data_IF_022684179870
#
_entry.id   IF_022684179870
#
_cell.length_a   1.000
_cell.length_b   1.000
_cell.length_c   1.000
_cell.angle_alpha   90.00
_cell.angle_beta   90.00
_cell.angle_gamma   90.00
#
_symmetry.space_group_name_H-M   'P 1'
#
loop_
_entity.id
_entity.type
_entity.pdbx_description
1 polymer ?
#
# COMPACT_ATOMS: atom_id res chain seq x y z
N UNK A 1 43.23 -29.06 -23.92
CA UNK A 1 42.00 -28.86 -24.42
C UNK A 1 41.33 -27.93 -22.92
N UNK A 2 41.33 -26.67 -22.95
CA UNK A 2 40.28 -26.54 -21.66
C UNK A 2 39.38 -25.97 -22.01
N UNK A 3 38.17 -26.74 -21.22
CA UNK A 3 36.72 -26.12 -21.60
C UNK A 3 35.96 -25.25 -20.87
N UNK A 4 36.29 -23.93 -21.32
CA UNK A 4 35.57 -22.16 -20.97
C UNK A 4 34.59 -22.79 -20.70
N UNK A 5 33.59 -23.20 -18.85
CA UNK A 5 32.83 -23.10 -18.43
C UNK A 5 32.35 -21.87 -18.44
N UNK A 6 31.14 -21.17 -19.50
CA UNK A 6 30.59 -20.14 -19.42
C UNK A 6 29.65 -20.22 -18.20
N UNK A 7 29.44 -19.75 -17.17
CA UNK A 7 28.36 -19.11 -15.92
C UNK A 7 27.46 -19.22 -17.21
N UNK A 8 26.72 -19.72 -17.15
CA UNK A 8 25.10 -19.47 -17.21
C UNK A 8 24.69 -18.13 -16.53
N UNK A 9 24.48 -16.99 -17.50
CA UNK A 9 23.99 -16.14 -16.63
C UNK A 9 22.54 -16.43 -15.98
N UNK A 10 22.79 -16.12 -14.56
CA UNK A 10 21.62 -16.29 -13.41
C UNK A 10 20.27 -15.45 -14.71
N UNK A 11 18.97 -16.60 -14.54
CA UNK A 11 17.48 -16.15 -15.39
C UNK A 11 17.66 -14.61 -14.56
N UNK A 12 17.12 -13.17 -14.91
CA UNK A 12 16.62 -12.15 -14.34
C UNK A 12 15.44 -12.38 -13.48
N UNK A 13 15.63 -12.13 -12.00
CA UNK A 13 14.81 -11.82 -11.12
C UNK A 13 13.27 -10.88 -11.04
N UNK A 14 12.70 -12.21 -11.31
CA UNK A 14 10.66 -11.18 -11.51
C UNK A 14 10.73 -10.39 -10.28
N UNK A 15 10.75 -9.15 -10.83
CA UNK A 15 10.58 -7.78 -9.75
C UNK A 15 8.68 -7.73 -9.60
N UNK A 16 8.64 -7.38 -8.79
CA UNK A 16 7.21 -7.44 -8.38
C UNK A 16 6.96 -6.51 -7.23
N UNK A 17 6.24 -5.18 -7.36
CA UNK A 17 5.77 -4.26 -6.78
C UNK A 17 4.20 -4.29 -6.18
N UNK A 18 3.97 -4.96 -4.69
CA UNK A 18 2.88 -5.40 -3.65
C UNK A 18 2.32 -4.26 -3.02
N UNK A 19 2.95 -2.71 -3.57
CA UNK A 19 2.26 -1.71 -2.52
C UNK A 19 1.81 -0.47 -4.02
N UNK A 20 0.90 -0.25 -4.99
CA UNK A 20 0.63 0.18 -5.92
C UNK A 20 -0.48 0.77 -6.08
N UNK A 21 -1.30 1.63 -6.19
CA UNK A 21 -2.50 1.94 -5.93
C UNK A 21 -3.14 2.61 -7.32
N UNK A 22 -4.13 2.21 -7.63
CA UNK A 22 -5.57 2.88 -9.11
C UNK A 22 -6.94 3.04 -7.81
N UNK A 23 -7.39 4.05 -8.62
CA UNK A 23 -8.86 4.62 -8.57
C UNK A 23 -10.01 3.93 -9.94
N UNK A 24 -10.91 2.81 -10.10
CA UNK A 24 -11.07 2.52 -11.34
C UNK A 24 -12.15 3.57 -11.29
N UNK A 25 -12.66 3.48 -12.84
CA UNK A 25 -13.56 4.51 -13.60
C UNK A 25 -14.82 4.45 -12.24
N UNK A 26 -16.04 3.27 -12.18
CA UNK A 26 -16.77 2.98 -11.05
C UNK A 26 -16.86 4.13 -9.77
N UNK A 27 -15.50 3.93 -9.39
CA UNK A 27 -14.87 4.54 -8.17
C UNK A 27 -15.10 5.79 -8.35
N UNK A 28 -14.39 6.31 -9.61
CA UNK A 28 -14.40 8.09 -9.65
C UNK A 28 -15.59 8.88 -10.00
N UNK A 29 -16.66 8.15 -10.37
CA UNK A 29 -17.99 8.26 -10.53
C UNK A 29 -18.76 8.53 -9.40
N UNK A 30 -18.37 7.18 -8.74
CA UNK A 30 -19.12 7.99 -7.50
C UNK A 30 -18.55 9.18 -6.77
N UNK A 31 -16.94 9.16 -6.47
CA UNK A 31 -16.40 10.44 -5.82
C UNK A 31 -17.16 12.12 -6.38
N UNK A 32 -17.24 11.26 -7.67
CA UNK A 32 -17.77 12.78 -8.53
C UNK A 32 -19.37 13.00 -8.00
N UNK A 33 -20.19 12.44 -7.45
CA UNK A 33 -21.42 12.31 -7.40
C UNK A 33 -21.64 12.99 -5.62
N UNK A 34 -20.51 13.18 -4.94
CA UNK A 34 -20.55 12.94 -3.72
C UNK A 34 -20.35 14.82 -3.22
N UNK A 35 -21.36 15.13 -2.36
CA UNK A 35 -20.95 16.54 -1.61
C UNK A 35 -19.80 16.59 -0.61
N UNK A 36 -19.83 15.98 0.02
CA UNK A 36 -18.86 15.44 1.06
C UNK A 36 -17.22 14.71 0.72
N UNK A 37 -16.31 15.09 1.73
CA UNK A 37 -15.27 14.42 1.47
C UNK A 37 -15.40 12.94 2.10
N UNK A 38 -14.92 11.92 1.05
CA UNK A 38 -14.36 12.07 -0.17
C UNK A 38 -14.70 12.89 -0.86
N UNK A 39 -14.25 13.30 -1.95
CA UNK A 39 -14.75 13.56 -3.39
C UNK A 39 -13.70 14.34 -4.72
N UNK A 40 -14.63 13.95 -5.86
CA UNK A 40 -13.98 14.45 -7.00
C UNK A 40 -14.42 15.67 -7.45
N UNK A 41 -14.13 16.84 -8.06
CA UNK A 41 -14.63 17.91 -8.42
C UNK A 41 -13.60 18.64 -9.39
N UNK A 42 -14.25 19.28 -10.63
CA UNK A 42 -13.62 19.93 -11.58
C UNK A 42 -13.49 21.59 -11.19
N UNK A 43 -12.41 22.45 -11.47
CA UNK A 43 -12.44 23.23 -11.58
C UNK A 43 -11.70 24.44 -12.34
N UNK A 44 -11.68 25.25 -12.51
CA UNK A 44 -11.55 26.29 -13.85
C UNK A 44 -9.78 26.82 -13.83
N UNK A 45 -9.70 26.91 -12.60
CA UNK A 45 -7.92 27.10 -11.93
C UNK A 45 -6.92 25.94 -12.04
N UNK A 46 -8.16 24.48 -12.68
CA UNK A 46 -7.04 23.04 -12.69
C UNK A 46 -7.27 22.80 -14.16
N UNK A 47 -7.87 23.17 -15.12
CA UNK A 47 -7.76 22.71 -16.12
C UNK A 47 -7.64 20.98 -16.62
N UNK A 48 -6.74 20.50 -16.38
CA UNK A 48 -6.34 19.91 -17.07
C UNK A 48 -6.66 18.26 -16.30
N UNK A 49 -6.60 18.62 -14.80
CA UNK A 49 -7.04 17.11 -14.30
C UNK A 49 -8.50 17.32 -13.49
N UNK A 50 -9.40 17.40 -12.94
CA UNK A 50 -10.28 17.08 -11.93
C UNK A 50 -9.44 17.07 -10.18
N UNK A 51 -9.53 17.61 -9.59
CA UNK A 51 -9.08 17.93 -8.17
C UNK A 51 -9.84 16.77 -6.90
N UNK A 52 -8.77 16.07 -6.24
CA UNK A 52 -9.23 14.93 -5.30
C UNK A 52 -9.07 15.55 -4.44
N UNK A 53 -10.44 15.63 -3.15
CA UNK A 53 -10.20 15.65 -1.88
C UNK A 53 -10.37 14.96 -0.80
N UNK A 54 -9.89 14.61 -0.22
CA UNK A 54 -9.47 13.28 1.15
C UNK A 54 -9.67 14.12 2.16
N UNK A 55 -9.32 15.35 2.48
CA UNK A 55 -9.25 15.03 3.71
C UNK A 55 -9.51 16.33 4.54
N UNK A 56 -9.52 16.55 5.88
CA UNK A 56 -10.41 17.81 6.32
C UNK A 56 -9.61 18.96 6.69
N UNK A 57 -8.22 18.92 6.27
CA UNK A 57 -7.55 20.21 5.97
C UNK A 57 -7.78 21.06 4.94
N UNK A 58 -8.30 20.24 4.21
CA UNK A 58 -8.24 20.69 2.77
C UNK A 58 -9.58 21.09 2.62
N UNK A 59 -10.75 21.29 3.46
CA UNK A 59 -12.14 21.59 3.46
C UNK A 59 -12.12 23.05 3.43
N UNK A 60 -11.33 23.86 3.87
CA UNK A 60 -11.19 25.54 3.45
C UNK A 60 -11.14 26.03 2.53
N UNK A 61 -10.03 25.08 2.10
CA UNK A 61 -9.65 25.91 0.46
C UNK A 61 -10.39 25.24 -0.59
N UNK A 62 -11.60 24.13 -0.06
CA UNK A 62 -12.51 23.86 -1.24
C UNK A 62 -13.40 24.73 -0.99
N UNK A 63 -13.92 25.15 0.37
CA UNK A 63 -15.08 25.92 0.36
C UNK A 63 -14.34 27.73 -0.32
N UNK A 64 -13.46 27.56 0.05
CA UNK A 64 -12.56 28.86 -0.34
C UNK A 64 -13.25 29.16 -2.36
N UNK A 65 -12.52 28.00 -2.79
CA UNK A 65 -12.53 27.34 -4.37
C UNK A 65 -14.05 27.25 -4.64
N UNK A 66 -14.82 26.74 -4.01
CA UNK A 66 -16.37 27.07 -4.38
C UNK A 66 -17.43 28.15 -4.45
N UNK A 67 -16.67 29.21 -4.00
CA UNK A 67 -17.63 30.86 -4.05
C UNK A 67 -17.16 31.23 -5.14
N UNK A 68 -18.06 31.24 -5.67
CA UNK A 68 -17.98 32.01 -7.65
C UNK A 68 -18.31 33.56 -7.51
N UNK A 69 -18.72 33.92 -6.36
CA UNK A 69 -18.85 35.31 -6.16
C UNK A 69 -17.59 36.60 -6.00
N UNK A 70 -16.47 36.03 -5.49
CA UNK A 70 -15.50 36.60 -5.43
C UNK A 70 -14.46 37.02 -6.90
N UNK A 71 -14.28 37.57 -6.95
CA UNK A 71 -13.00 37.81 -8.04
C UNK A 71 -11.65 36.73 -7.53
N UNK A 72 -11.42 36.56 -6.10
CA UNK A 72 -10.72 35.99 -5.35
C UNK A 72 -10.70 34.13 -5.74
N UNK A 73 -12.29 34.02 -5.98
CA UNK A 73 -11.80 32.33 -6.55
C UNK A 73 -11.35 32.11 -7.61
N UNK A 74 -11.22 32.77 -8.69
CA UNK A 74 -10.28 32.45 -9.87
C UNK A 74 -8.87 32.35 -9.34
N UNK A 75 -8.63 32.96 -8.69
CA UNK A 75 -7.29 33.95 -8.08
C UNK A 75 -6.62 32.30 -6.73
N UNK A 76 -7.56 31.71 -6.43
CA UNK A 76 -7.26 30.95 -5.18
C UNK A 76 -6.66 29.49 -5.96
N UNK A 77 -5.71 29.19 -4.82
CA UNK A 77 -4.78 27.93 -4.86
C UNK A 77 -6.03 26.68 -5.29
N UNK A 78 -6.11 25.41 -6.06
CA UNK A 78 -6.92 24.57 -6.67
C UNK A 78 -6.68 23.83 -5.59
N UNK A 79 -7.81 23.08 -4.80
CA UNK A 79 -8.04 22.41 -3.00
C UNK A 79 -7.26 21.14 -3.82
N UNK A 80 -6.55 20.29 -2.72
CA UNK A 80 -6.61 19.19 -3.09
C UNK A 80 -5.55 18.75 -3.69
N UNK A 81 -5.39 17.17 -4.33
CA UNK A 81 -4.72 16.96 -5.25
C UNK A 81 -5.47 16.93 -6.67
N UNK A 82 -4.31 17.39 -7.63
CA UNK A 82 -4.78 16.35 -9.09
C UNK A 82 -4.72 15.27 -9.26
N UNK A 83 -6.27 14.41 -9.76
CA UNK A 83 -6.40 13.32 -10.06
C UNK A 83 -5.97 12.77 -11.71
N UNK A 84 -4.63 12.61 -11.74
CA UNK A 84 -4.05 12.09 -13.07
C UNK A 84 -4.11 10.65 -13.32
N UNK A 85 -4.19 10.59 -14.97
CA UNK A 85 -4.60 9.66 -15.23
C UNK A 85 -3.60 8.35 -15.08
N UNK A 86 -2.25 8.63 -14.15
CA UNK A 86 -2.07 7.73 -13.13
C UNK A 86 -2.39 7.14 -12.30
N UNK A 87 -3.54 7.57 -11.37
CA UNK A 87 -4.86 7.23 -10.70
C UNK A 87 -5.52 5.92 -11.33
N UNK A 88 -5.78 6.75 -12.84
CA UNK A 88 -7.04 6.08 -13.16
C UNK A 88 -7.06 5.16 -14.69
N UNK A 89 -6.03 5.46 -15.01
CA UNK A 89 -5.57 4.76 -16.44
C UNK A 89 -4.98 3.82 -16.19
N UNK A 90 -5.43 2.64 -16.88
CA UNK A 90 -4.65 1.06 -16.69
C UNK A 90 -3.40 0.94 -17.69
N UNK A 91 -3.77 1.73 -19.02
CA UNK A 91 -2.13 1.69 -19.67
C UNK A 91 -1.17 2.92 -19.45
N UNK A 92 -1.48 3.52 -18.50
CA UNK A 92 -0.77 4.25 -17.91
C UNK A 92 0.10 3.59 -15.98
N UNK A 93 -0.51 2.76 -15.82
CA UNK A 93 0.09 1.92 -14.85
C UNK A 93 1.06 0.92 -15.59
N UNK A 94 0.51 0.26 -16.69
CA UNK A 94 1.60 -0.71 -17.44
C UNK A 94 2.63 0.56 -18.43
N UNK A 95 2.62 1.60 -18.43
CA UNK A 95 3.98 2.38 -18.81
C UNK A 95 4.19 2.47 -17.92
N UNK A 96 4.32 2.87 -16.71
CA UNK A 96 4.81 2.92 -14.89
C UNK A 96 5.78 1.59 -15.42
N UNK A 97 4.74 0.64 -14.86
CA UNK A 97 5.79 -0.76 -14.97
C UNK A 97 6.83 -0.85 -15.77
N UNK A 98 6.83 -0.61 -17.57
CA UNK A 98 7.52 -0.90 -18.21
C UNK A 98 9.16 -0.01 -18.15
N UNK A 99 8.59 1.17 -17.09
CA UNK A 99 8.95 2.14 -17.19
C UNK A 99 10.78 1.43 -16.19
N UNK A 100 10.02 0.90 -15.63
CA UNK A 100 10.73 0.78 -13.72
C UNK A 100 11.15 -0.65 -14.07
N UNK A 101 11.16 -1.38 -15.40
CA UNK A 101 11.08 -3.02 -15.40
C UNK A 101 10.20 -3.76 -14.20
N UNK A 102 9.05 -3.27 -13.43
CA UNK A 102 8.18 -4.39 -12.80
C UNK A 102 7.63 -5.48 -13.61
N UNK A 103 7.58 -6.87 -12.99
CA UNK A 103 7.10 -7.43 -14.48
C UNK A 103 5.73 -7.62 -13.62
N UNK A 104 5.53 -7.52 -12.49
CA UNK A 104 4.40 -7.90 -11.73
C UNK A 104 3.41 -6.55 -11.05
N UNK A 105 2.50 -5.98 -10.96
CA UNK A 105 2.02 -5.48 -9.93
C UNK A 105 0.40 -5.92 -9.36
N UNK A 106 0.62 -6.24 -8.05
CA UNK A 106 -0.29 -6.39 -7.22
C UNK A 106 -0.99 -5.24 -6.61
N UNK A 107 -1.79 -4.39 -7.69
CA UNK A 107 -2.74 -3.22 -7.42
C UNK A 107 -3.95 -3.36 -6.06
N UNK A 108 -3.96 -1.89 -5.75
CA UNK A 108 -5.13 -1.73 -4.82
C UNK A 108 -5.68 -0.61 -5.07
N UNK A 109 -7.40 -0.84 -4.05
CA UNK A 109 -8.13 0.85 -4.04
C UNK A 109 -6.82 1.37 -3.31
N UNK A 110 -6.80 2.75 -4.02
CA UNK A 110 -6.19 4.11 -2.89
C UNK A 110 -7.17 4.17 -1.69
N UNK A 111 -7.04 5.00 -1.06
CA UNK A 111 -7.59 5.09 0.39
C UNK A 111 -8.71 6.74 -0.29
N UNK A 112 -9.57 6.65 0.35
CA UNK A 112 -9.83 6.13 1.95
C UNK A 112 -10.84 4.99 1.34
N UNK A 113 -10.67 4.14 0.46
CA UNK A 113 -11.33 2.51 0.41
C UNK A 113 -12.71 2.95 0.12
N UNK A 114 -13.49 2.32 1.27
CA UNK A 114 -15.74 2.20 1.34
C UNK A 114 -15.49 2.97 2.27
N UNK A 115 -14.78 3.69 3.52
CA UNK A 115 -14.94 3.47 4.91
C UNK A 115 -15.79 5.06 5.09
N UNK A 116 -16.21 5.75 3.94
CA UNK A 116 -17.04 6.84 3.92
C UNK A 116 -18.68 6.40 3.49
N UNK A 117 -18.80 5.09 2.63
CA UNK A 117 -19.62 4.57 1.89
C UNK A 117 -21.18 4.19 3.04
N UNK A 118 -22.55 3.83 2.66
CA UNK A 118 -23.52 3.86 4.11
C UNK A 118 -23.62 2.62 3.83
N UNK A 119 -23.33 2.13 5.07
CA UNK A 119 -23.40 0.60 5.30
C UNK A 119 -24.36 -0.12 4.32
N UNK A 120 -25.76 0.42 4.01
CA UNK A 120 -26.64 -0.14 3.12
C UNK A 120 -25.99 -0.69 1.85
N UNK A 121 -24.92 -0.14 1.43
CA UNK A 121 -24.61 -0.02 0.01
C UNK A 121 -23.01 -0.33 -0.34
N UNK A 122 -22.48 -0.61 1.01
CA UNK A 122 -21.08 -0.53 1.11
C UNK A 122 -21.14 -1.89 0.22
N UNK A 123 -21.54 -2.72 0.59
CA UNK A 123 -21.25 -4.24 0.36
C UNK A 123 -21.74 -4.20 -1.45
N UNK A 124 -22.83 -3.63 -2.28
CA UNK A 124 -22.80 -3.33 -3.70
C UNK A 124 -21.71 -2.53 -4.42
N UNK A 125 -20.97 -1.92 -3.31
CA UNK A 125 -19.98 -1.08 -3.81
C UNK A 125 -18.69 -1.92 -3.98
N UNK A 126 -18.34 -2.28 -2.82
CA UNK A 126 -17.35 -3.82 -2.32
C UNK A 126 -16.85 -4.66 -3.80
N UNK A 127 -18.73 -4.93 -4.32
CA UNK A 127 -18.35 -5.99 -4.95
C UNK A 127 -18.05 -5.81 -6.23
N UNK A 128 -19.03 -4.70 -6.29
CA UNK A 128 -18.79 -3.48 -7.88
C UNK A 128 -17.47 -3.42 -8.57
N UNK A 129 -16.36 -2.55 -7.29
CA UNK A 129 -15.17 -1.99 -7.64
C UNK A 129 -14.53 -3.47 -7.31
N UNK A 130 -14.42 -4.64 -6.54
CA UNK A 130 -13.48 -5.34 -6.94
C UNK A 130 -13.62 -6.18 -8.05
N UNK A 131 -15.33 -6.70 -8.53
CA UNK A 131 -14.98 -7.21 -10.23
C UNK A 131 -14.72 -5.82 -11.15
N UNK A 132 -14.51 -4.70 -11.40
CA UNK A 132 -13.86 -4.27 -12.12
C UNK A 132 -12.51 -4.00 -11.76
N UNK A 133 -11.29 -4.32 -10.71
CA UNK A 133 -9.91 -4.84 -10.48
C UNK A 133 -9.83 -6.07 -10.86
N UNK A 134 -10.78 -6.87 -10.60
CA UNK A 134 -10.67 -8.38 -11.52
C UNK A 134 -10.83 -8.66 -13.10
N UNK A 135 -11.53 -7.36 -13.83
CA UNK A 135 -11.19 -6.90 -15.28
C UNK A 135 -10.47 -6.31 -15.84
N UNK A 136 -9.62 -5.59 -14.94
CA UNK A 136 -8.55 -4.62 -15.29
C UNK A 136 -7.37 -5.68 -15.01
N UNK A 137 -6.94 -6.34 -13.82
CA UNK A 137 -6.32 -7.50 -14.23
C UNK A 137 -6.42 -8.43 -15.21
N UNK A 138 -7.71 -9.37 -15.50
CA UNK A 138 -8.15 -10.18 -17.08
C UNK A 138 -7.11 -9.31 -18.12
N UNK A 139 -6.89 -8.02 -18.15
CA UNK A 139 -6.71 -7.37 -19.55
C UNK A 139 -5.05 -7.56 -20.01
N UNK A 140 -4.24 -7.57 -18.78
CA UNK A 140 -2.74 -8.06 -18.49
C UNK A 140 -2.54 -9.64 -17.72
N UNK A 141 -3.02 -10.58 -18.18
CA UNK A 141 -2.57 -11.44 -17.60
C UNK A 141 -1.47 -12.35 -17.20
N UNK A 142 -1.17 -12.59 -15.96
CA UNK A 142 -0.01 -12.39 -14.92
C UNK A 142 1.14 -11.30 -15.26
N UNK A 143 1.08 -10.41 -15.26
CA UNK A 143 1.55 -9.49 -14.56
C UNK A 143 0.31 -8.65 -13.98
N UNK A 144 -0.66 -8.63 -13.98
CA UNK A 144 -1.62 -7.75 -12.70
C UNK A 144 -2.61 -9.12 -11.96
N UNK A 145 -2.32 -8.30 -10.62
CA UNK A 145 -2.96 -9.15 -9.37
C UNK A 145 -3.34 -7.71 -8.86
N UNK A 146 -4.48 -8.21 -7.98
CA UNK A 146 -4.97 -7.02 -7.26
C UNK A 146 -5.30 -7.60 -5.40
N UNK A 147 -5.30 -6.90 -4.58
CA UNK A 147 -6.25 -6.76 -3.44
C UNK A 147 -7.31 -6.11 -2.94
N UNK A 148 -8.27 -6.97 -2.74
CA UNK A 148 -9.41 -6.61 -2.83
C UNK A 148 -10.44 -5.52 -1.55
N UNK A 149 -11.26 -4.56 -1.78
CA UNK A 149 -11.63 -3.82 -0.82
C UNK A 149 -12.95 -4.22 0.00
N UNK A 150 -13.11 -3.70 1.12
CA UNK A 150 -14.11 -4.51 1.89
C UNK A 150 -14.99 -3.64 2.60
N UNK A 151 -15.85 -3.91 2.58
CA UNK A 151 -17.14 -2.90 2.35
C UNK A 151 -17.56 -2.83 4.19
N UNK A 152 -16.48 -2.11 5.15
CA UNK A 152 -16.13 -1.95 6.18
C UNK A 152 -16.83 -1.55 7.13
N UNK A 153 -18.20 -0.60 6.63
CA UNK A 153 -19.09 0.03 7.04
C UNK A 153 -20.68 -1.08 7.05
N UNK A 154 -20.57 -1.88 6.38
CA UNK A 154 -21.90 -3.37 6.11
C UNK A 154 -21.87 -4.02 7.37
N UNK A 155 -23.03 -4.48 8.19
CA UNK A 155 -23.18 -5.25 8.86
C UNK A 155 -22.16 -6.52 8.77
N UNK A 156 -21.40 -7.28 10.28
CA UNK A 156 -20.63 -8.29 10.18
C UNK A 156 -21.06 -9.02 9.44
N UNK A 157 -21.76 -9.63 9.10
CA UNK A 157 -21.84 -11.11 8.20
C UNK A 157 -22.13 -10.46 6.69
N UNK A 158 -21.56 -9.28 5.84
CA UNK A 158 -21.22 -8.79 4.75
C UNK A 158 -19.73 -8.56 5.34
N UNK A 159 -18.99 -8.13 6.47
CA UNK A 159 -17.84 -8.20 6.47
C UNK A 159 -17.12 -9.07 6.69
N UNK A 160 -18.11 -10.41 6.91
CA UNK A 160 -17.52 -11.40 7.47
C UNK A 160 -16.66 -12.53 6.05
N UNK A 161 -17.63 -11.79 4.89
CA UNK A 161 -16.98 -12.45 3.42
C UNK A 161 -15.82 -11.58 2.78
N UNK A 162 -15.64 -10.50 4.16
CA UNK A 162 -14.36 -9.43 3.63
C UNK A 162 -12.97 -9.64 4.49
N UNK A 163 -13.00 -8.89 5.83
CA UNK A 163 -12.02 -8.38 6.65
C UNK A 163 -10.65 -7.86 6.51
N UNK A 164 -10.04 -6.71 7.26
CA UNK A 164 -9.51 -6.62 8.44
C UNK A 164 -9.15 -5.01 8.28
N UNK A 165 -8.98 -4.32 9.82
CA UNK A 165 -8.23 -3.14 10.04
C UNK A 165 -7.33 -3.18 11.54
N UNK A 166 -6.33 -2.21 10.86
CA UNK A 166 -5.03 -1.61 11.58
C UNK A 166 -4.37 -2.40 13.57
N UNK A 167 -3.04 -2.94 12.75
CA UNK A 167 -2.08 -3.93 13.41
C UNK A 167 -2.05 -3.61 15.55
N UNK A 168 -1.27 -2.71 15.78
CA UNK A 168 -0.91 -2.68 17.23
C UNK A 168 -2.42 -2.83 18.23
N UNK A 169 -3.72 -2.45 17.93
CA UNK A 169 -4.45 -2.42 18.80
C UNK A 169 -4.96 -4.08 18.58
N UNK A 170 -5.04 -4.67 17.23
CA UNK A 170 -5.05 -6.04 16.77
C UNK A 170 -4.29 -6.81 17.84
N UNK A 171 -2.57 -6.73 17.96
CA UNK A 171 -1.95 -7.43 18.90
C UNK A 171 -1.90 -7.33 20.63
N UNK A 172 -2.54 -5.92 21.04
CA UNK A 172 -3.30 -5.67 22.16
C UNK A 172 -4.32 -6.29 22.64
N UNK A 173 -5.38 -6.24 21.70
CA UNK A 173 -6.71 -7.21 21.67
C UNK A 173 -6.28 -8.76 21.59
N UNK A 174 -5.27 -9.27 21.19
CA UNK A 174 -4.94 -10.78 20.90
C UNK A 174 -5.81 -11.15 19.41
N UNK A 175 -6.01 -10.37 18.74
CA UNK A 175 -6.46 -11.24 17.45
C UNK A 175 -5.19 -12.22 16.99
N UNK A 176 -3.71 -12.02 16.93
CA UNK A 176 -3.56 -13.12 15.94
C UNK A 176 -3.40 -14.79 17.20
N UNK A 177 -3.65 -14.31 18.38
CA UNK A 177 -3.77 -15.00 19.07
C UNK A 177 -5.35 -16.32 18.51
N UNK A 178 -5.82 -15.44 18.71
CA UNK A 178 -7.26 -16.17 18.29
C UNK A 178 -7.38 -16.24 16.85
N UNK A 179 -6.42 -15.67 15.92
CA UNK A 179 -6.75 -16.10 14.67
C UNK A 179 -4.99 -16.57 14.08
N UNK A 180 -4.68 -17.84 14.26
CA UNK A 180 -2.96 -18.02 14.24
C UNK A 180 -3.21 -18.00 13.01
N UNK A 181 -3.78 -18.22 12.15
CA UNK A 181 -3.46 -18.38 10.07
C UNK A 181 -3.72 -16.85 9.51
N UNK A 182 -3.98 -15.67 10.69
CA UNK A 182 -3.92 -14.86 10.05
C UNK A 182 -2.47 -14.48 9.51
N UNK A 183 -2.04 -13.87 8.45
CA UNK A 183 -1.14 -13.33 7.69
C UNK A 183 -1.70 -11.62 7.01
N UNK A 184 -0.81 -10.67 7.28
CA UNK A 184 -1.32 -9.41 7.12
C UNK A 184 -0.10 -9.02 6.55
N UNK A 185 -0.27 -8.36 5.83
CA UNK A 185 1.43 -6.90 4.74
C UNK A 185 0.97 -5.77 5.45
N UNK A 186 1.86 -4.86 6.12
CA UNK A 186 1.99 -3.62 6.22
C UNK A 186 2.42 -2.58 5.72
N UNK A 187 2.01 -2.02 5.31
CA UNK A 187 1.98 -0.59 4.34
C UNK A 187 3.69 0.12 5.24
N UNK A 188 4.22 0.89 4.57
CA UNK A 188 5.51 1.68 4.70
C UNK A 188 6.54 1.12 5.78
N UNK A 189 6.57 -0.50 5.47
CA UNK A 189 7.62 -1.22 6.54
C UNK A 189 7.03 -1.12 7.68
N UNK A 190 5.88 -1.02 7.63
CA UNK A 190 4.82 -1.38 8.96
C UNK A 190 5.03 -0.13 10.07
N UNK A 191 5.13 0.85 9.00
CA UNK A 191 5.45 2.76 9.77
C UNK A 191 6.59 2.61 11.03
N UNK A 192 5.84 2.92 11.76
CA UNK A 192 7.09 2.85 12.97
C UNK A 192 7.30 1.43 13.38
N UNK A 193 6.70 0.64 13.49
CA UNK A 193 6.39 -0.41 14.67
C UNK A 193 7.69 -1.95 14.93
N UNK A 194 8.54 -1.64 13.15
CA UNK A 194 9.82 -2.56 13.64
C UNK A 194 11.22 -1.44 14.43
N UNK A 195 10.85 0.01 14.81
CA UNK A 195 11.70 0.47 15.35
C UNK A 195 11.08 0.48 16.99
N UNK A 196 9.74 0.28 17.11
CA UNK A 196 8.89 0.67 18.23
C UNK A 196 8.53 -0.53 19.24
N UNK A 197 8.70 -1.69 18.25
CA UNK A 197 8.78 -3.06 18.87
C UNK A 197 9.01 -3.21 20.26
N UNK A 198 10.16 -2.89 20.49
CA UNK A 198 11.18 -3.06 21.81
C UNK A 198 10.47 -2.29 23.01
N UNK A 199 10.36 -1.05 22.80
CA UNK A 199 9.49 0.05 23.69
C UNK A 199 7.89 -0.62 23.87
N UNK A 200 7.55 -1.21 23.11
CA UNK A 200 6.01 -1.84 22.93
C UNK A 200 6.05 -3.01 24.36
N UNK A 201 7.05 -3.76 23.84
CA UNK A 201 7.19 -5.15 24.99
C UNK A 201 7.88 -4.44 26.17
N UNK A 202 8.74 -3.62 26.47
CA UNK A 202 9.06 -3.37 27.75
C UNK A 202 8.26 -2.14 28.06
N UNK A 203 7.07 -1.66 27.29
CA UNK A 203 5.56 -0.71 28.21
C UNK A 203 4.60 -1.81 28.92
N UNK A 204 4.62 -3.20 28.30
CA UNK A 204 3.61 -4.12 28.56
C UNK A 204 3.92 -4.91 29.81
N UNK A 205 5.58 -5.15 29.73
CA UNK A 205 5.69 -5.78 30.65
C UNK A 205 6.14 -5.25 32.05
N UNK A 206 6.04 -4.12 31.79
CA UNK A 206 6.11 -2.90 32.97
C UNK A 206 4.98 -2.28 33.11
N UNK A 207 3.86 -2.79 32.25
CA UNK A 207 2.34 -1.72 33.21
C UNK A 207 1.47 -2.43 34.14
N UNK A 208 1.89 -2.36 35.14
CA UNK A 208 1.13 -2.33 36.38
C UNK A 208 -0.19 -3.40 36.49
N UNK A 209 -1.05 -2.35 35.42
CA UNK A 209 -2.78 -2.65 35.19
C UNK A 209 -2.78 -4.33 34.33
N UNK A 210 -1.78 -4.03 33.14
CA UNK A 210 -1.73 -5.38 32.42
C UNK A 210 -1.09 -6.63 33.10
N UNK A 211 -0.11 -6.03 34.14
CA UNK A 211 0.96 -7.42 34.84
C UNK A 211 -0.42 -7.89 35.97
N UNK A 212 -1.06 -7.10 36.80
CA UNK A 212 -2.26 -7.82 37.75
C UNK A 212 -3.37 -8.14 37.11
N UNK A 213 -4.05 -7.14 36.02
CA UNK A 213 -5.10 -8.44 35.17
C UNK A 213 -5.00 -9.56 34.50
N UNK A 214 -3.37 -9.93 34.84
CA UNK A 214 -2.28 -11.48 33.85
C UNK A 214 -2.85 -11.33 32.82
N UNK A 215 -2.48 -9.94 31.83
CA UNK A 215 -2.62 -9.93 30.32
C UNK A 215 -0.72 -10.38 29.92
N UNK A 216 -0.29 -10.00 31.15
CA UNK A 216 1.21 -10.22 30.42
C UNK A 216 1.69 -11.71 31.05
N UNK A 217 1.16 -12.81 30.52
CA UNK A 217 1.54 -14.13 30.67
C UNK A 217 3.74 -14.34 30.80
N UNK A 218 4.46 -15.54 30.89
CA UNK A 218 5.67 -15.34 30.28
C UNK A 218 5.38 -16.16 29.21
N UNK A 219 4.71 -16.91 28.90
CA UNK A 219 4.52 -17.73 27.58
C UNK A 219 3.54 -16.54 26.45
N UNK A 220 3.02 -15.61 26.80
CA UNK A 220 2.54 -14.51 25.67
C UNK A 220 3.54 -14.74 24.47
N UNK A 221 2.86 -14.55 23.39
CA UNK A 221 3.53 -13.98 22.33
C UNK A 221 3.49 -12.85 21.97
N UNK A 222 5.21 -12.20 22.12
CA UNK A 222 5.44 -11.48 21.59
C UNK A 222 5.25 -10.20 20.45
N UNK A 223 5.41 -8.97 20.63
CA UNK A 223 5.44 -8.30 19.25
C UNK A 223 6.51 -8.70 18.25
N UNK A 224 7.84 -9.64 18.68
CA UNK A 224 8.85 -10.40 17.42
C UNK A 224 8.13 -11.60 16.89
N UNK A 225 7.78 -12.00 18.35
CA UNK A 225 7.05 -13.20 17.29
C UNK A 225 5.72 -13.00 16.40
N UNK A 226 5.21 -11.65 16.78
CA UNK A 226 4.11 -11.78 15.61
C UNK A 226 4.60 -11.03 14.26
N UNK A 227 5.65 -10.46 14.48
CA UNK A 227 6.21 -9.97 13.07
C UNK A 227 7.22 -10.88 12.57
N UNK A 228 7.23 -11.86 13.18
CA UNK A 228 8.03 -12.87 12.38
C UNK A 228 7.29 -14.13 12.43
N UNK A 229 6.09 -14.62 12.52
CA UNK A 229 4.97 -15.34 12.00
C UNK A 229 4.22 -14.75 11.03
N UNK A 230 3.18 -13.86 11.78
CA UNK A 230 2.16 -13.50 11.32
C UNK A 230 2.23 -12.44 10.33
N UNK A 231 2.89 -11.39 10.44
CA UNK A 231 3.19 -10.13 9.48
C UNK A 231 4.31 -9.90 8.55
N UNK A 232 4.24 -8.97 7.15
CA UNK A 232 5.07 -9.15 6.68
C UNK A 232 5.10 -7.83 6.36
N UNK A 233 6.06 -7.28 5.93
CA UNK A 233 6.25 -5.67 5.60
C UNK A 233 6.38 -5.35 4.08
N UNK A 234 6.54 -4.52 3.75
CA UNK A 234 6.82 -3.87 2.36
C UNK A 234 8.18 -3.14 2.51
N UNK A 235 8.78 -2.83 1.42
CA UNK A 235 10.22 -2.33 1.52
C UNK A 235 10.33 -0.68 1.39
N UNK A 236 8.19 0.05 1.31
CA UNK A 236 8.52 0.95 1.14
C UNK A 236 8.92 2.28 1.92
N UNK A 237 10.63 2.25 2.18
CA UNK A 237 10.80 3.25 3.49
C UNK A 237 12.35 4.12 2.86
N UNK A 238 12.65 4.24 1.79
CA UNK A 238 13.06 4.97 1.24
C UNK A 238 14.71 5.20 1.42
N UNK A 239 15.03 4.57 2.85
CA UNK A 239 16.50 4.39 3.33
C UNK A 239 16.77 3.18 3.76
N UNK A 240 18.30 2.26 3.33
CA UNK A 240 18.96 1.08 3.85
C UNK A 240 18.53 1.02 5.63
N UNK A 241 18.99 2.23 5.79
CA UNK A 241 18.76 2.11 7.61
C UNK A 241 17.72 1.68 8.07
N UNK A 242 15.94 2.14 7.76
CA UNK A 242 15.12 1.51 8.02
C UNK A 242 14.46 0.12 8.02
N UNK A 243 15.01 -0.13 6.42
CA UNK A 243 15.30 -1.65 5.72
C UNK A 243 15.90 -2.25 6.77
N UNK A 244 16.75 -2.12 6.95
CA UNK A 244 17.68 -2.93 7.70
C UNK A 244 16.61 -3.28 9.13
N UNK A 245 16.45 -2.31 10.06
CA UNK A 245 15.73 -2.40 11.19
C UNK A 245 14.85 -3.26 10.71
N UNK A 246 13.67 -2.84 9.33
CA UNK A 246 12.30 -3.81 9.13
C UNK A 246 12.84 -5.45 9.37
N UNK A 247 14.15 -5.56 7.97
CA UNK A 247 14.75 -7.48 7.91
C UNK A 247 14.95 -7.81 9.81
N UNK A 248 15.10 -6.82 10.44
CA UNK A 248 15.97 -7.22 11.61
C UNK A 248 14.80 -7.78 12.32
N UNK A 249 13.65 -6.64 12.64
CA UNK A 249 12.54 -6.65 13.50
C UNK A 249 11.46 -8.43 12.87
N UNK A 250 11.13 -8.37 11.31
CA UNK A 250 10.84 -9.32 10.42
C UNK A 250 11.75 -10.65 10.98
N UNK A 251 12.57 -10.49 11.18
CA UNK A 251 13.39 -11.82 11.62
C UNK A 251 14.05 -12.43 10.33
N UNK A 252 14.29 -12.02 9.14
CA UNK A 252 14.76 -12.12 7.90
C UNK A 252 14.20 -11.58 6.72
N UNK A 253 15.08 -11.09 5.59
CA UNK A 253 14.61 -10.85 4.75
C UNK A 253 13.39 -11.67 3.78
N UNK A 254 13.35 -12.41 3.91
CA UNK A 254 12.15 -13.40 3.46
C UNK A 254 10.98 -12.98 3.77
N UNK A 255 10.51 -12.12 4.42
CA UNK A 255 9.12 -11.23 4.91
C UNK A 255 9.29 -9.97 4.51
N UNK A 256 9.95 -9.19 3.46
CA UNK A 256 10.29 -7.88 3.02
C UNK A 256 9.45 -8.33 1.63
N UNK A 257 8.69 -7.16 1.08
CA UNK A 257 8.56 -7.63 0.01
C UNK A 257 8.47 -5.58 -0.80
N UNK A 258 8.99 -5.87 -2.09
CA UNK A 258 9.02 -4.28 -2.38
C UNK A 258 7.66 -3.82 -3.16
N UNK A 259 7.70 -2.25 -3.07
CA UNK A 259 6.74 -1.92 -3.41
C UNK A 259 7.05 -0.21 -3.88
N UNK A 260 6.22 0.65 -4.59
CA UNK A 260 6.66 2.23 -5.21
C UNK A 260 6.17 3.00 -4.63
N UNK A 261 4.51 2.70 -3.72
CA UNK A 261 3.71 3.81 -3.79
C UNK A 261 3.15 4.84 -4.63
N UNK A 262 2.73 4.14 -6.28
CA UNK A 262 2.93 4.69 -6.85
C UNK A 262 0.82 4.85 -6.99
N UNK A 263 0.39 6.07 -7.09
CA UNK A 263 1.12 6.99 -8.10
C UNK A 263 1.39 8.15 -7.23
N UNK A 264 1.73 7.88 -6.14
CA UNK A 264 1.27 8.90 -4.62
C UNK A 264 2.75 10.43 -4.83
N UNK A 265 3.55 9.74 -5.57
CA UNK A 265 5.23 10.28 -5.41
C UNK A 265 5.58 10.74 -6.93
N UNK A 266 4.75 11.37 -7.98
CA UNK A 266 5.57 11.66 -9.39
C UNK A 266 6.84 12.42 -9.29
N UNK A 267 7.50 12.35 -9.93
CA UNK A 267 8.42 13.73 -9.74
C UNK A 267 7.67 14.82 -10.15
N UNK A 268 8.90 15.78 -9.80
CA UNK A 268 7.80 17.43 -9.53
C UNK A 268 9.15 18.61 -10.58
N UNK A 269 9.92 17.85 -10.67
CA UNK A 269 11.29 18.88 -11.97
C UNK A 269 11.42 18.11 -12.94
N UNK A 270 10.88 16.37 -12.83
CA UNK A 270 11.59 15.69 -13.79
C UNK A 270 10.00 15.30 -15.10
N UNK A 271 10.29 14.94 -16.27
CA UNK A 271 8.67 13.96 -16.52
C UNK A 271 8.44 13.16 -16.12
N UNK A 272 6.93 13.04 -15.85
CA UNK A 272 5.84 11.81 -15.11
C UNK A 272 6.31 10.31 -16.09
N UNK A 273 6.25 10.79 -17.18
CA UNK A 273 6.78 9.17 -17.68
C UNK A 273 7.68 8.73 -17.89
N UNK A 274 8.74 9.58 -16.99
CA UNK A 274 10.24 9.27 -17.24
C UNK A 274 10.42 8.23 -15.86
N UNK A 275 11.36 8.34 -15.49
CA UNK A 275 11.89 7.54 -14.08
C UNK A 275 11.64 8.18 -13.06
N UNK A 276 10.75 7.24 -11.97
CA UNK A 276 10.21 7.91 -10.51
C UNK A 276 11.56 7.72 -9.43
N UNK A 277 12.01 9.02 -9.05
CA UNK A 277 12.69 8.96 -7.51
C UNK A 277 12.55 8.31 -6.62
N UNK A 278 11.01 8.19 -6.19
CA UNK A 278 10.63 7.67 -5.50
C UNK A 278 10.73 5.99 -5.46
N UNK A 279 10.59 5.87 -6.62
CA UNK A 279 11.24 3.94 -7.00
C UNK A 279 12.44 4.02 -6.71
N UNK A 280 13.29 4.54 -7.16
CA UNK A 280 14.62 4.30 -7.35
C UNK A 280 15.22 4.28 -5.81
N UNK A 281 15.18 5.26 -4.90
CA UNK A 281 15.13 5.14 -3.41
C UNK A 281 14.90 4.00 -2.93
N UNK A 282 13.80 3.38 -3.09
CA UNK A 282 13.33 1.87 -2.75
C UNK A 282 14.15 0.90 -2.99
N UNK A 283 14.40 1.12 -4.26
CA UNK A 283 15.50 -0.41 -4.96
C UNK A 283 16.94 -0.19 -4.65
N UNK A 284 17.61 1.07 -4.44
CA UNK A 284 18.36 1.08 -3.77
C UNK A 284 18.49 1.14 -2.23
N UNK A 285 17.64 1.50 -1.75
CA UNK A 285 17.96 1.01 -0.32
C UNK A 285 17.71 -0.71 -0.02
N UNK A 286 17.06 -0.92 -1.02
CA UNK A 286 17.39 -2.75 -0.96
C UNK A 286 18.89 -2.87 -1.48
N UNK A 287 19.05 -2.57 -2.46
CA UNK A 287 20.92 -2.68 -2.57
C UNK A 287 21.35 -2.05 -1.66
N UNK A 288 21.46 -1.35 -1.23
CA UNK A 288 22.27 -1.19 0.11
C UNK A 288 22.16 -1.70 1.41
N UNK A 289 20.77 -2.52 1.63
CA UNK A 289 21.01 -2.80 2.81
C UNK A 289 21.17 -4.45 2.56
N UNK A 290 21.32 -5.15 1.36
CA UNK A 290 21.32 -6.89 1.53
C UNK A 290 22.32 -6.96 0.48
N UNK A 291 22.78 -6.12 -0.26
CA UNK A 291 23.90 -6.12 -1.57
C UNK A 291 22.86 -6.65 -2.65
N UNK A 292 23.55 -5.45 -3.76
CA UNK A 292 22.83 -5.91 -5.30
C UNK A 292 23.05 -6.81 -5.74
N UNK A 293 22.07 -7.73 -6.40
CA UNK A 293 22.45 -8.92 -7.25
C UNK A 293 22.59 -10.06 -6.09
N UNK A 294 22.12 -10.26 -4.61
CA UNK A 294 22.12 -10.84 -3.56
C UNK A 294 20.74 -12.10 -3.93
N UNK A 295 20.56 -12.90 -3.09
CA UNK A 295 20.00 -13.95 -2.58
C UNK A 295 18.50 -12.65 -2.02
N UNK A 296 18.78 -12.60 -1.20
CA UNK A 296 18.06 -11.49 -0.25
C UNK A 296 17.55 -10.26 -1.21
N UNK A 297 18.33 -9.41 -1.79
CA UNK A 297 17.89 -8.71 -2.83
C UNK A 297 17.05 -9.24 -3.75
N UNK A 298 16.66 -10.58 -4.31
CA UNK A 298 16.20 -11.15 -5.31
C UNK A 298 14.91 -11.52 -4.32
N UNK A 299 14.54 -11.88 -2.96
CA UNK A 299 13.73 -11.99 -2.31
C UNK A 299 12.84 -11.27 -2.18
N UNK A 300 13.32 -9.86 -1.77
CA UNK A 300 12.74 -8.71 -1.11
C UNK A 300 11.89 -7.85 -2.16
N UNK A 301 12.62 -8.10 -3.68
CA UNK A 301 12.30 -7.22 -5.14
C UNK A 301 11.13 -8.13 -5.68
N UNK A 302 11.00 -9.40 -5.20
CA UNK A 302 9.78 -9.99 -6.07
C UNK A 302 9.25 -11.86 -5.59
N UNK A 303 10.67 -12.43 -5.28
CA UNK A 303 10.17 -13.78 -5.14
C UNK A 303 9.33 -14.19 -3.52
N UNK A 304 9.51 -13.36 -2.52
CA UNK A 304 8.83 -13.52 -1.49
C UNK A 304 7.38 -12.96 -1.98
N UNK A 305 7.06 -12.42 -2.91
CA UNK A 305 5.76 -11.99 -2.76
C UNK A 305 4.80 -12.77 -3.74
N UNK A 306 5.77 -13.51 -4.99
CA UNK A 306 5.56 -15.00 -5.63
C UNK A 306 5.02 -15.50 -4.98
N UNK A 307 6.08 -16.04 -3.80
CA UNK A 307 5.66 -17.40 -2.96
C UNK A 307 4.57 -17.06 -1.80
N UNK A 308 4.35 -15.69 -1.38
CA UNK A 308 3.66 -15.88 -0.11
C UNK A 308 2.40 -15.39 -1.05
N UNK A 309 2.12 -14.54 -1.88
CA UNK A 309 0.53 -14.10 -2.83
C UNK A 309 0.43 -15.41 -3.76
N UNK A 310 1.33 -16.37 -4.32
CA UNK A 310 1.35 -17.12 -4.97
C UNK A 310 1.23 -17.02 -6.30
N UNK A 311 1.47 -16.27 -6.77
CA UNK A 311 1.56 -15.68 -7.78
C UNK A 311 2.05 -16.43 -8.62
N UNK A 312 1.43 -16.81 -9.95
CA UNK A 312 1.50 -17.95 -11.36
C UNK A 312 2.48 -16.72 -12.33
N UNK A 313 4.15 -17.03 -11.97
CA UNK A 313 4.88 -16.66 -12.74
C UNK A 313 4.90 -17.58 -14.11
#
# INVERSE_FOLDING_TARGET
MAASSRAAAAAPTTVVDIHTHMYPPQYIKMLEARDTIPLVRHFPQSPSAPRLVLLESEIPALQKALHHDDDDAAAAKPPGRPLTSHFVSLDQKMHFMDTHRIDISVISLANPWLDFVDAAQSGDVARSVNAEFDDMCRRHHGRLFFFGTLPLTAPLDTIRGATTVAVARMYLAGVFDRVPRLRMLLAHSGGTLPFLAGRIESCLVHDAQLVRDGKVSPRRRTVWDVLREHVYLDAVIYSDVGLKAAIHASGGADRLMFGTDHPFFPPVTADEQGAWESVTLNADAVARAVGEGSDDAAAIMGLNAVRVLNLKV
#
